data_IF_750335756646
#
_entry.id   IF_750335756646
#
_cell.length_a   1.000
_cell.length_b   1.000
_cell.length_c   1.000
_cell.angle_alpha   90.00
_cell.angle_beta   90.00
_cell.angle_gamma   90.00
#
_symmetry.space_group_name_H-M   'P 1'
#
loop_
_entity.id
_entity.type
_entity.pdbx_description
1 polymer ?
#
# COMPACT_ATOMS: atom_id res chain seq x y z
N UNK A 1 15.25 -15.50 -15.73
CA UNK A 1 13.97 -14.95 -16.03
C UNK A 1 13.45 -15.52 -14.48
N UNK A 2 13.61 -16.38 -13.98
CA UNK A 2 12.97 -16.26 -12.52
C UNK A 2 13.58 -15.70 -11.90
N UNK A 3 14.72 -15.34 -11.75
CA UNK A 3 15.70 -14.54 -11.34
C UNK A 3 15.13 -13.49 -10.57
N UNK A 4 15.03 -12.46 -11.91
CA UNK A 4 13.70 -11.24 -12.73
C UNK A 4 12.42 -11.36 -10.92
N UNK A 5 11.90 -12.47 -11.39
CA UNK A 5 10.47 -12.51 -10.54
C UNK A 5 11.18 -12.68 -8.75
N UNK A 6 12.23 -13.32 -8.53
CA UNK A 6 12.69 -13.97 -7.18
C UNK A 6 13.09 -12.60 -6.69
N UNK A 7 13.55 -11.73 -7.39
CA UNK A 7 13.89 -9.91 -6.87
C UNK A 7 12.80 -9.46 -6.94
N UNK A 8 11.65 -9.41 -7.99
CA UNK A 8 10.48 -8.64 -7.49
C UNK A 8 9.99 -8.91 -6.01
N UNK A 9 10.22 -10.69 -6.05
CA UNK A 9 9.45 -10.99 -4.31
C UNK A 9 10.19 -10.32 -3.31
N UNK A 10 11.61 -10.87 -3.68
CA UNK A 10 12.18 -9.84 -2.32
C UNK A 10 11.73 -8.60 -2.05
N UNK A 11 12.03 -7.61 -3.38
CA UNK A 11 11.36 -6.10 -3.02
C UNK A 11 10.15 -6.15 -2.65
N UNK A 12 9.50 -6.60 -2.66
CA UNK A 12 7.65 -6.82 -2.28
C UNK A 12 7.91 -6.75 -0.64
N UNK A 13 8.57 -7.93 -0.51
CA UNK A 13 8.64 -8.45 0.91
C UNK A 13 9.43 -7.53 2.12
N UNK A 14 10.26 -7.01 1.40
CA UNK A 14 10.79 -5.29 2.45
C UNK A 14 9.88 -4.18 1.87
N UNK A 15 8.96 -4.17 1.31
CA UNK A 15 7.98 -2.80 1.17
C UNK A 15 6.88 -2.67 1.76
N UNK A 16 6.00 -1.63 1.98
CA UNK A 16 4.64 -1.34 2.94
C UNK A 16 4.22 -0.26 1.88
N UNK A 17 2.98 -0.83 2.50
CA UNK A 17 2.10 0.28 1.15
C UNK A 17 1.64 1.53 1.74
N UNK A 18 1.71 2.54 0.31
CA UNK A 18 2.00 3.83 0.30
C UNK A 18 0.72 4.36 -0.45
N UNK A 19 0.32 5.38 -0.29
CA UNK A 19 -0.48 6.23 -0.84
C UNK A 19 0.18 7.06 -2.21
N UNK A 20 0.01 6.73 -3.36
CA UNK A 20 0.57 7.47 -4.37
C UNK A 20 -0.38 8.41 -5.03
N UNK A 21 -1.44 8.97 -4.47
CA UNK A 21 -1.87 10.24 -4.86
C UNK A 21 -2.87 10.73 -3.41
N UNK A 22 -3.51 12.01 -3.61
CA UNK A 22 -4.31 12.05 -2.29
C UNK A 22 -5.18 11.39 -2.59
N UNK A 23 -5.58 10.95 -1.08
CA UNK A 23 -6.76 9.96 -1.24
C UNK A 23 -8.32 10.63 -0.42
N UNK A 24 -9.58 10.57 -0.26
CA UNK A 24 -10.40 11.27 0.50
C UNK A 24 -10.90 10.85 1.03
N UNK A 25 -11.31 10.79 1.95
CA UNK A 25 -12.29 9.92 3.02
C UNK A 25 -13.30 9.72 2.09
N UNK A 26 -13.80 8.21 2.58
CA UNK A 26 -14.45 7.26 1.55
C UNK A 26 -14.48 6.79 0.26
N UNK A 27 -12.83 6.91 -0.16
CA UNK A 27 -12.65 6.89 -1.33
C UNK A 27 -12.64 5.38 -0.90
N UNK A 28 -12.51 4.61 -2.08
CA UNK A 28 -11.93 3.27 -2.26
C UNK A 28 -10.20 2.70 -2.27
N UNK A 29 -10.07 2.01 -1.55
CA UNK A 29 -8.44 1.76 -2.02
C UNK A 29 -8.26 0.87 -3.08
N UNK A 30 -7.77 1.19 -4.64
CA UNK A 30 -7.12 0.61 -5.88
C UNK A 30 -5.74 1.29 -6.04
N UNK A 31 -5.40 0.23 -6.85
CA UNK A 31 -3.85 -0.07 -7.09
C UNK A 31 -3.76 1.32 -8.01
N UNK A 32 -4.86 2.52 -8.23
CA UNK A 32 -4.48 3.91 -8.89
C UNK A 32 -4.52 4.31 -7.72
N UNK A 33 -4.28 4.36 -6.51
CA UNK A 33 -4.14 5.73 -5.15
C UNK A 33 -3.56 4.85 -4.52
N UNK A 34 -3.14 3.30 -4.64
CA UNK A 34 -1.73 3.19 -3.27
C UNK A 34 -0.58 1.85 -3.83
N UNK A 35 0.35 1.79 -3.75
CA UNK A 35 1.02 0.70 -4.32
C UNK A 35 1.89 0.49 -3.08
N UNK A 36 3.18 -0.09 -3.31
CA UNK A 36 4.03 -0.76 -2.17
C UNK A 36 5.56 -0.32 -2.50
N UNK A 37 6.03 0.11 -1.36
CA UNK A 37 7.46 1.48 -1.71
C UNK A 37 8.03 0.98 -0.40
N UNK A 38 9.41 1.01 -0.78
CA UNK A 38 10.67 0.63 0.43
C UNK A 38 10.46 1.92 0.94
N UNK A 39 11.19 2.35 2.11
CA UNK A 39 11.45 1.14 3.28
C UNK A 39 10.41 0.26 3.90
N UNK A 40 10.16 -0.87 4.01
CA UNK A 40 8.96 -1.41 4.74
C UNK A 40 9.02 -1.12 6.08
N UNK A 41 8.99 -0.04 6.63
CA UNK A 41 8.67 0.22 7.41
C UNK A 41 7.42 0.77 7.98
N UNK A 42 6.27 0.76 7.23
CA UNK A 42 5.42 0.82 7.77
C UNK A 42 4.06 -0.10 8.06
N UNK A 43 3.47 0.24 8.62
CA UNK A 43 2.69 -0.58 9.28
C UNK A 43 1.82 -1.76 8.56
N UNK A 44 1.68 -1.40 7.27
CA UNK A 44 0.99 -2.22 6.43
C UNK A 44 1.99 -2.89 5.45
N UNK A 45 2.16 -4.09 5.34
CA UNK A 45 3.26 -4.70 4.84
C UNK A 45 3.27 -4.71 3.45
N UNK A 46 3.29 -5.05 2.34
CA UNK A 46 3.44 -4.71 1.31
C UNK A 46 2.54 -6.64 0.70
N UNK A 47 2.87 -7.37 2.04
CA UNK A 47 2.28 -8.67 1.53
C UNK A 47 0.84 -8.43 1.70
N UNK A 48 0.00 -7.58 2.56
CA UNK A 48 -1.38 -7.17 2.65
C UNK A 48 -2.05 -6.77 1.37
N UNK A 49 -1.37 -6.03 0.83
CA UNK A 49 -1.28 -5.46 -0.39
C UNK A 49 -2.78 -5.86 -1.23
N UNK A 50 -2.77 -6.77 -1.28
CA UNK A 50 -4.23 -7.11 -2.17
C UNK A 50 -5.70 -7.20 -1.08
N UNK A 51 -4.72 -7.63 0.08
CA UNK A 51 -6.06 -7.89 0.89
C UNK A 51 -6.96 -6.30 1.54
N UNK A 52 -6.11 -5.62 1.21
CA UNK A 52 -6.82 -4.07 1.79
C UNK A 52 -7.54 -3.43 0.24
N UNK A 53 -7.13 -3.92 -0.28
CA UNK A 53 -7.68 -3.43 -2.26
C UNK A 53 -9.33 -3.43 -1.87
N UNK A 54 -9.82 -2.08 -2.50
CA UNK A 54 -11.55 -2.07 -2.00
C UNK A 54 -11.46 -1.64 -0.92
N UNK A 55 -11.17 -1.52 0.08
CA UNK A 55 -11.53 -0.69 1.93
C UNK A 55 -11.57 0.57 1.03
N UNK A 56 -12.50 0.97 2.41
CA UNK A 56 -12.73 2.22 2.19
C UNK A 56 -12.07 3.17 2.81
N UNK A 57 -11.54 4.23 2.85
CA UNK A 57 -10.72 5.15 4.17
C UNK A 57 -11.80 5.87 4.72
N UNK A 58 -11.26 5.87 6.13
CA UNK A 58 -12.01 6.80 7.22
C UNK A 58 -11.59 7.93 7.14
N UNK A 59 -10.86 8.52 6.74
CA UNK A 59 -10.12 9.53 6.98
C UNK A 59 -9.29 10.57 5.78
N UNK A 60 -8.52 11.31 5.07
CA UNK A 60 -8.38 11.78 4.17
C UNK A 60 -6.78 11.39 4.19
N UNK A 61 -6.10 11.09 3.12
CA UNK A 61 -4.80 10.47 3.45
C UNK A 61 -4.17 10.99 2.28
N UNK A 62 -3.11 11.60 2.46
CA UNK A 62 -1.93 12.48 1.87
C UNK A 62 -1.06 11.82 1.05
N UNK A 63 -0.66 12.12 -0.14
CA UNK A 63 0.11 11.62 -1.19
C UNK A 63 1.21 10.79 -0.21
N UNK A 64 1.98 10.07 -0.99
CA UNK A 64 3.39 9.54 -0.26
C UNK A 64 3.16 9.34 1.34
N UNK A 65 2.09 8.46 1.58
CA UNK A 65 1.81 8.58 3.26
C UNK A 65 1.63 7.17 3.65
N UNK A 66 2.52 6.51 4.17
CA UNK A 66 2.33 5.53 4.65
C UNK A 66 1.19 5.00 5.09
N UNK A 67 0.64 3.63 5.10
CA UNK A 67 -1.15 4.00 5.42
C UNK A 67 -0.93 2.85 6.81
N UNK A 68 -2.01 2.96 7.29
CA UNK A 68 -1.89 2.49 8.94
C UNK A 68 -3.42 1.97 8.65
N UNK A 69 -3.52 0.64 9.50
CA UNK A 69 -4.44 -0.26 9.60
C UNK A 69 -5.84 0.64 10.15
N UNK A 70 -5.74 1.63 11.02
CA UNK A 70 -6.47 2.75 11.78
C UNK A 70 -7.27 3.58 10.31
N UNK A 71 -6.43 4.09 9.24
CA UNK A 71 -6.84 4.68 8.05
C UNK A 71 -7.98 4.41 7.46
N UNK A 72 -8.41 2.70 7.34
CA UNK A 72 -9.79 2.61 6.17
C UNK A 72 -10.37 1.46 7.10
N UNK A 73 -11.18 0.84 6.94
CA UNK A 73 -11.97 -0.67 7.13
C UNK A 73 -12.02 -1.34 6.81
#
# INVERSE_FOLDING_TARGET
>A
RILTDEQQTIDFAYSCVVSIKEIKKGDTLTENNIWVKRPGNGEIKAEKYLEILGKKTKKNILKNTQLSWEDFE
#
